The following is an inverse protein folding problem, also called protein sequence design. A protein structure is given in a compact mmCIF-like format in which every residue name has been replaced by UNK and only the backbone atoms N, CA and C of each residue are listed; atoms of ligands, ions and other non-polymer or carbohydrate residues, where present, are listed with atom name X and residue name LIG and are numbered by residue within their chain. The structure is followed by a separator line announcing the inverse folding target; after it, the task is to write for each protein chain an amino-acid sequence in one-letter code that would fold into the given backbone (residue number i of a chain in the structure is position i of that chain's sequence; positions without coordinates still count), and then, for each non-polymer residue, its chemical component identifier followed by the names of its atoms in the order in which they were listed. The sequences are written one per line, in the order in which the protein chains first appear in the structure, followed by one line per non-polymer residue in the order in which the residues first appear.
data_IF_380642631083
#
_entry.id   IF_380642631083
#
_cell.length_a   1.000
_cell.length_b   1.000
_cell.length_c   1.000
_cell.angle_alpha   90.00
_cell.angle_beta   90.00
_cell.angle_gamma   90.00
#
_symmetry.space_group_name_H-M   'P 1'
#
loop_
_entity.id
_entity.type
_entity.pdbx_description
1 polymer ?
#
# COMPACT_ATOMS: atom_id res chain seq x y z
N UNK A 1 -7.76 -16.57 25.44
CA UNK A 1 -7.58 -15.97 24.56
C UNK A 1 -7.07 -16.38 23.15
N UNK A 2 -7.32 -16.14 21.97
CA UNK A 2 -5.94 -16.36 21.19
C UNK A 2 -5.37 -15.35 20.65
N UNK A 3 -4.26 -15.10 20.41
CA UNK A 3 -3.54 -13.93 20.22
C UNK A 3 -2.87 -14.40 18.76
N UNK A 4 -2.93 -13.75 17.72
CA UNK A 4 -2.29 -13.21 17.04
C UNK A 4 -1.46 -12.58 16.50
N UNK A 5 -0.26 -12.32 16.06
CA UNK A 5 0.39 -10.69 15.89
C UNK A 5 0.40 -11.06 14.16
N UNK A 6 0.17 -10.21 13.94
CA UNK A 6 0.34 -9.75 12.09
C UNK A 6 1.45 -8.60 11.98
N UNK A 7 2.17 -8.96 11.21
CA UNK A 7 3.24 -8.10 11.00
C UNK A 7 3.09 -7.68 9.26
N UNK A 8 3.61 -6.26 8.88
CA UNK A 8 2.87 -5.98 7.46
C UNK A 8 4.29 -5.43 6.80
N UNK A 9 5.51 -5.90 6.10
CA UNK A 9 6.37 -5.06 5.54
C UNK A 9 6.39 -4.82 4.20
N UNK A 10 6.44 -3.26 3.66
CA UNK A 10 6.26 -3.13 2.42
C UNK A 10 7.83 -2.67 1.94
N UNK A 11 8.03 -3.86 0.88
CA UNK A 11 9.49 -2.87 0.61
C UNK A 11 9.84 -1.86 -1.18
N UNK A 12 10.61 -2.08 -0.94
CA UNK A 12 11.26 -0.62 -2.52
C UNK A 12 10.38 -1.10 -3.95
N UNK A 13 10.63 -2.45 -4.18
CA UNK A 13 9.73 -2.46 -5.31
C UNK A 13 7.75 -2.39 -5.02
N UNK A 14 7.27 -2.42 -3.59
CA UNK A 14 6.01 -2.22 -3.80
C UNK A 14 5.70 -3.52 -3.37
N UNK A 15 6.34 -4.50 -2.89
CA UNK A 15 6.01 -5.93 -2.84
C UNK A 15 5.59 -6.09 -1.08
N UNK A 16 4.34 -5.94 -1.15
CA UNK A 16 3.97 -6.13 0.57
C UNK A 16 3.63 -7.51 1.27
N UNK A 17 4.59 -7.82 2.19
CA UNK A 17 4.66 -9.02 2.84
C UNK A 17 3.83 -9.04 4.11
N UNK A 18 2.97 -9.96 4.10
CA UNK A 18 1.95 -10.52 5.15
C UNK A 18 2.32 -11.60 6.10
N UNK A 19 2.77 -11.11 7.23
CA UNK A 19 3.12 -12.65 7.92
C UNK A 19 2.13 -12.70 9.13
N UNK A 20 1.36 -13.90 9.32
CA UNK A 20 0.46 -14.13 10.41
C UNK A 20 1.30 -15.02 11.95
N UNK A 21 1.22 -14.50 13.44
CA UNK A 21 1.69 -15.63 14.14
C UNK A 21 0.76 -15.90 14.97
N UNK A 22 -0.05 -17.44 14.94
CA UNK A 22 -0.25 -17.44 16.31
C UNK A 22 0.96 -17.43 17.10
N UNK A 23 0.54 -16.83 18.88
CA UNK A 23 1.93 -16.39 19.55
C UNK A 23 1.14 -17.73 20.53
N UNK A 24 -0.03 -18.66 20.50
CA UNK A 24 0.02 -20.07 21.74
C UNK A 24 0.22 -21.12 20.26
N UNK A 25 0.04 -21.78 19.77
CA UNK A 25 0.29 -22.83 18.62
C UNK A 25 1.96 -22.58 17.96
N UNK A 26 2.39 -21.09 18.22
CA UNK A 26 3.67 -20.73 16.81
C UNK A 26 3.50 -20.99 15.60
N UNK A 27 2.17 -21.57 15.33
CA UNK A 27 1.92 -21.75 13.69
C UNK A 27 1.99 -20.68 12.86
N UNK A 28 2.54 -20.09 11.93
CA UNK A 28 3.31 -19.10 11.36
C UNK A 28 2.29 -19.33 9.24
N UNK A 29 2.08 -18.20 9.20
CA UNK A 29 1.60 -18.51 7.99
C UNK A 29 1.42 -16.82 7.28
N UNK A 30 2.16 -17.63 6.10
CA UNK A 30 3.13 -15.90 5.30
C UNK A 30 2.24 -15.54 3.77
N UNK A 31 1.41 -14.84 3.04
CA UNK A 31 1.05 -14.27 1.97
C UNK A 31 2.36 -13.27 0.95
N UNK A 32 2.76 -13.59 -0.08
CA UNK A 32 3.35 -12.32 -0.55
C UNK A 32 2.29 -11.42 -1.57
N UNK A 33 2.08 -10.39 -1.41
CA UNK A 33 1.62 -9.91 -2.12
C UNK A 33 2.38 -9.15 -3.32
N UNK A 34 2.73 -9.21 -4.57
CA UNK A 34 3.13 -8.56 -5.45
C UNK A 34 2.46 -7.24 -5.87
N UNK A 35 3.14 -6.47 -5.75
CA UNK A 35 2.19 -5.51 -6.30
C UNK A 35 1.98 -5.29 -7.53
N UNK A 36 0.67 -6.02 -8.18
CA UNK A 36 0.04 -6.21 -8.94
C UNK A 36 -1.30 -5.09 -8.18
N UNK A 37 -0.63 -3.36 -8.58
CA UNK A 37 -1.37 -2.91 -8.17
C UNK A 37 -2.74 -2.97 -8.94
N UNK A 38 -3.26 -3.92 -9.65
CA UNK A 38 -4.07 -4.15 -10.52
C UNK A 38 -4.45 -2.69 -11.40
N UNK A 39 -3.31 -1.81 -11.28
CA UNK A 39 -3.74 -0.83 -12.13
C UNK A 39 -3.01 -0.89 -13.24
N UNK A 40 -2.86 -0.74 -14.80
CA UNK A 40 -1.92 -0.86 -15.75
C UNK A 40 -0.91 0.77 -15.98
N UNK A 41 0.47 0.42 -16.45
CA UNK A 41 1.18 1.69 -16.40
C UNK A 41 0.43 2.69 -16.98
N UNK A 42 -0.77 2.67 -17.61
CA UNK A 42 -1.82 3.95 -18.41
C UNK A 42 -2.57 4.60 -16.64
N UNK A 43 -2.76 3.88 -16.11
CA UNK A 43 -3.73 4.12 -15.06
C UNK A 43 -3.29 5.13 -13.95
N UNK A 44 -1.68 4.17 -14.13
CA UNK A 44 -0.46 4.76 -12.65
C UNK A 44 -0.36 6.71 -13.45
N UNK A 45 -0.12 6.32 -14.94
CA UNK A 45 0.22 7.85 -15.49
C UNK A 45 -1.12 8.73 -15.11
N UNK A 46 -2.40 8.53 -15.31
CA UNK A 46 -3.51 9.39 -15.48
C UNK A 46 -3.58 9.28 -13.73
N UNK A 47 -3.43 8.56 -12.76
CA UNK A 47 -3.53 9.25 -11.39
C UNK A 47 -2.17 10.06 -11.18
N UNK A 48 -0.68 9.93 -11.89
CA UNK A 48 0.10 11.49 -11.59
C UNK A 48 -0.21 12.57 -11.94
N UNK A 49 -1.12 12.19 -13.43
CA UNK A 49 -1.59 13.75 -14.20
C UNK A 49 -3.12 14.14 -13.06
N UNK A 50 -3.87 13.58 -12.77
CA UNK A 50 -4.60 14.12 -11.82
C UNK A 50 -4.59 14.26 -10.98
N UNK A 51 -3.37 13.85 -10.07
CA UNK A 51 -2.34 14.58 -8.57
C UNK A 51 -1.55 15.83 -9.27
N UNK A 52 -1.13 16.60 -10.18
CA UNK A 52 -0.35 16.97 -10.33
C UNK A 52 -1.78 18.34 -10.94
N UNK A 53 -2.63 17.95 -11.80
CA UNK A 53 -3.63 19.03 -12.19
C UNK A 53 -4.33 19.27 -10.50
N UNK A 54 -4.24 18.62 -9.62
CA UNK A 54 -5.20 19.11 -8.43
C UNK A 54 -4.26 19.71 -7.72
N UNK A 55 -3.23 19.51 -7.27
CA UNK A 55 -1.57 20.18 -6.87
C UNK A 55 -1.51 21.46 -7.37
N UNK A 56 -1.81 21.93 -9.01
CA UNK A 56 -2.04 22.69 -9.79
C UNK A 56 -3.44 23.56 -9.57
N UNK A 57 -4.21 23.40 -9.29
CA UNK A 57 -5.46 23.80 -8.66
C UNK A 57 -5.25 24.52 -7.50
N UNK A 58 -4.76 23.93 -6.54
CA UNK A 58 -4.69 24.38 -4.84
C UNK A 58 -4.10 25.51 -4.90
N UNK A 59 -3.12 26.30 -5.70
CA UNK A 59 -2.64 27.66 -5.45
C UNK A 59 -3.41 28.20 -5.74
N UNK A 60 -4.65 28.57 -5.74
CA UNK A 60 -5.86 29.55 -5.81
C UNK A 60 -6.61 29.70 -4.36
N UNK A 61 -6.19 28.84 -3.51
CA UNK A 61 -6.40 28.75 -1.84
C UNK A 61 -5.59 29.35 -1.02
N UNK A 62 -4.29 29.31 -1.78
CA UNK A 62 -3.57 30.10 -0.25
C UNK A 62 -3.15 31.57 -0.44
N UNK A 63 -4.27 32.21 -1.58
CA UNK A 63 -4.37 33.65 -1.35
C UNK A 63 -5.60 34.26 -0.73
N UNK A 64 -6.48 33.34 -0.13
CA UNK A 64 -7.39 33.62 1.16
C UNK A 64 -6.89 33.70 2.94
#
# INVERSE_FOLDING_TARGET
MPQIEVSFDLDANGILNVSAKDKNSGKEQSIVIKASSGLSDEDIEKMVKDAEAMLRMMPSLKNL
#
